data_IF_987472348476
#
_entry.id   IF_987472348476
#
_cell.length_a   1.000
_cell.length_b   1.000
_cell.length_c   1.000
_cell.angle_alpha   90.00
_cell.angle_beta   90.00
_cell.angle_gamma   90.00
#
_symmetry.space_group_name_H-M   'P 1'
#
loop_
_entity.id
_entity.type
_entity.pdbx_description
1 polymer ?
#
# COMPACT_ATOMS: atom_id res chain seq x y z
N UNK A 1 -13.61 -11.53 -19.21
CA UNK A 1 -13.94 -11.79 -17.35
C UNK A 1 -13.12 -10.71 -16.47
N UNK A 2 -13.26 -10.09 -15.96
CA UNK A 2 -11.96 -9.87 -14.54
C UNK A 2 -11.52 -10.16 -13.89
N UNK A 3 -10.16 -10.39 -13.80
CA UNK A 3 -9.35 -11.38 -13.03
C UNK A 3 -8.73 -10.58 -12.44
N UNK A 4 -8.06 -11.40 -10.96
CA UNK A 4 -6.90 -10.96 -10.12
C UNK A 4 -5.39 -11.28 -10.94
N UNK A 5 -5.42 -9.81 -11.29
CA UNK A 5 -3.98 -10.25 -12.13
C UNK A 5 -2.72 -10.27 -11.19
N UNK A 6 -2.70 -9.72 -10.04
CA UNK A 6 -1.62 -9.82 -9.15
C UNK A 6 -1.90 -9.45 -7.58
N UNK A 7 -1.51 -9.97 -6.46
CA UNK A 7 -1.71 -9.87 -5.21
C UNK A 7 -0.60 -9.33 -4.32
N UNK A 8 -0.78 -8.31 -3.81
CA UNK A 8 0.67 -7.39 -2.93
C UNK A 8 0.45 -7.04 -1.91
N UNK A 9 1.44 -7.35 -0.64
CA UNK A 9 1.34 -6.52 0.70
C UNK A 9 2.67 -5.77 0.70
N UNK A 10 1.98 -4.80 1.74
CA UNK A 10 3.40 -3.84 2.18
C UNK A 10 3.28 -3.74 3.63
N UNK A 11 3.89 -4.50 4.06
CA UNK A 11 4.35 -4.76 5.62
C UNK A 11 4.67 -3.63 6.23
N UNK A 12 5.44 -2.90 5.67
CA UNK A 12 5.86 -1.38 6.21
C UNK A 12 5.38 0.03 5.11
N UNK A 13 4.55 0.67 6.28
CA UNK A 13 4.19 1.92 5.20
C UNK A 13 5.21 3.14 4.96
N UNK A 14 4.86 2.98 3.51
CA UNK A 14 5.92 4.05 3.16
C UNK A 14 7.08 2.86 2.02
N UNK A 15 7.15 1.84 2.70
CA UNK A 15 8.20 0.97 1.78
C UNK A 15 7.73 0.47 0.93
N UNK A 16 8.20 -0.48 -0.10
CA UNK A 16 7.97 -0.94 -1.36
C UNK A 16 7.10 -2.93 -0.39
N UNK A 17 6.55 -3.03 -2.07
CA UNK A 17 5.65 -3.96 -1.41
C UNK A 17 6.10 -5.51 -1.69
N UNK A 18 5.68 -6.53 -1.15
CA UNK A 18 6.21 -7.92 -1.85
C UNK A 18 4.90 -8.49 -2.27
N UNK A 19 5.06 -9.26 -3.63
CA UNK A 19 3.83 -9.50 -3.91
C UNK A 19 3.97 -11.06 -3.35
N UNK A 20 2.81 -11.70 -3.90
CA UNK A 20 2.21 -12.64 -2.89
C UNK A 20 1.18 -13.59 -3.91
N UNK A 21 1.69 -15.15 -4.01
CA UNK A 21 1.26 -15.88 -4.77
C UNK A 21 -0.42 -16.28 -4.42
N UNK A 22 -0.64 -16.45 -2.89
CA UNK A 22 -1.77 -16.40 -2.91
C UNK A 22 -2.17 -15.37 -1.43
N UNK A 23 -3.47 -15.36 -1.14
CA UNK A 23 -3.82 -14.72 0.17
C UNK A 23 -4.68 -15.03 0.81
N UNK A 24 -4.73 -15.42 2.07
CA UNK A 24 -5.84 -15.93 3.44
C UNK A 24 -6.27 -15.00 3.48
N UNK A 25 -7.82 -14.49 3.57
CA UNK A 25 -8.57 -13.58 3.82
C UNK A 25 -9.43 -14.02 4.91
N UNK A 26 -9.86 -13.23 5.99
CA UNK A 26 -11.15 -13.47 7.08
C UNK A 26 -11.53 -11.88 7.41
N UNK A 27 -13.25 -12.29 7.80
CA UNK A 27 -14.12 -11.42 7.62
C UNK A 27 -13.55 -10.07 8.87
N UNK A 28 -13.70 -8.97 7.86
CA UNK A 28 -13.49 -7.64 8.87
C UNK A 28 -12.09 -8.02 9.08
N UNK A 29 -11.37 -8.57 8.59
CA UNK A 29 -9.93 -7.96 8.23
C UNK A 29 -9.12 -7.58 6.84
N UNK A 30 -8.20 -6.82 6.96
CA UNK A 30 -7.37 -7.03 5.86
C UNK A 30 -6.21 -8.15 5.67
N UNK A 31 -5.13 -7.92 4.66
CA UNK A 31 -4.75 -8.90 4.26
C UNK A 31 -3.31 -9.28 5.65
N UNK A 32 -2.91 -10.23 5.82
CA UNK A 32 -2.17 -10.80 7.27
C UNK A 32 -0.40 -10.12 7.19
N UNK A 33 -0.43 -8.97 8.02
CA UNK A 33 1.19 -8.12 7.94
C UNK A 33 1.17 -6.94 6.86
N UNK A 34 0.01 -6.65 5.95
CA UNK A 34 -0.18 -5.47 5.68
C UNK A 34 0.45 -4.12 6.48
N UNK A 35 0.17 -3.36 6.33
CA UNK A 35 1.39 -2.21 6.64
C UNK A 35 0.85 -2.58 8.43
N UNK A 36 1.04 -3.60 8.78
CA UNK A 36 1.44 -3.92 10.41
C UNK A 36 2.70 -3.12 11.07
N UNK A 37 3.59 -2.44 10.09
CA UNK A 37 4.63 -1.72 10.75
C UNK A 37 4.79 -0.18 10.18
N UNK A 38 4.67 0.55 10.90
CA UNK A 38 5.61 2.16 10.58
C UNK A 38 6.31 2.57 11.00
N UNK A 39 7.11 3.55 10.32
CA UNK A 39 8.31 4.61 10.78
C UNK A 39 7.33 5.93 11.17
N UNK A 40 7.49 6.33 12.00
CA UNK A 40 6.83 7.32 12.80
C UNK A 40 7.88 8.50 12.45
N UNK A 41 7.48 9.98 12.52
CA UNK A 41 8.46 10.82 12.66
C UNK A 41 9.09 10.99 14.37
N UNK A 42 10.27 11.41 14.79
CA UNK A 42 10.33 11.04 15.81
C UNK A 42 9.75 12.38 17.09
N UNK A 43 9.19 13.65 16.42
CA UNK A 43 8.24 14.25 16.84
C UNK A 43 6.48 13.62 17.51
N UNK A 44 6.76 12.26 16.70
CA UNK A 44 5.06 11.67 16.77
C UNK A 44 5.29 11.05 17.95
N UNK A 45 4.12 11.12 18.52
CA UNK A 45 3.76 9.76 19.78
C UNK A 45 2.89 9.35 19.39
N UNK A 46 3.18 7.87 20.08
CA UNK A 46 2.47 6.64 19.47
C UNK A 46 1.97 5.44 21.19
N UNK A 47 0.74 5.49 21.49
CA UNK A 47 0.55 4.64 22.18
C UNK A 47 0.22 3.15 21.48
N UNK A 48 1.12 2.41 22.12
CA UNK A 48 0.58 0.69 21.23
C UNK A 48 0.19 -0.09 22.01
N UNK A 49 -0.38 0.47 23.77
CA UNK A 49 -1.36 -0.59 23.89
C UNK A 49 -2.61 0.45 23.88
N UNK A 50 -2.64 1.85 23.95
CA UNK A 50 -4.24 2.10 22.91
C UNK A 50 -4.07 2.47 21.86
N UNK A 51 -4.07 1.88 20.78
CA UNK A 51 -3.49 2.39 19.47
C UNK A 51 -4.64 2.75 19.01
N UNK A 52 -4.53 4.47 18.17
CA UNK A 52 -5.43 5.00 17.63
C UNK A 52 -4.69 5.13 16.21
N UNK A 53 -5.80 5.99 15.05
CA UNK A 53 -5.16 5.65 14.12
C UNK A 53 -4.62 7.24 13.70
N UNK A 54 -3.59 7.34 13.26
CA UNK A 54 -2.70 8.42 12.79
C UNK A 54 -2.81 8.88 11.51
N UNK A 55 -2.76 10.44 11.04
CA UNK A 55 -2.82 10.83 9.72
C UNK A 55 -1.40 10.01 8.92
N UNK A 56 -1.28 9.78 8.18
CA UNK A 56 0.03 9.87 7.08
C UNK A 56 1.15 10.38 7.33
N UNK A 57 1.17 11.72 7.66
CA UNK A 57 1.96 12.75 7.78
C UNK A 57 2.83 13.03 9.22
N UNK A 58 1.98 11.69 9.65
CA UNK A 58 3.00 11.32 10.82
C UNK A 58 4.16 10.94 11.03
N UNK A 59 4.22 9.98 9.89
CA UNK A 59 4.82 8.49 9.46
C UNK A 59 5.97 9.30 8.21
N UNK A 60 7.23 8.16 8.17
CA UNK A 60 7.99 7.99 7.00
C UNK A 60 6.99 7.90 5.74
N UNK A 61 7.06 8.23 4.73
CA UNK A 61 6.16 8.06 3.63
C UNK A 61 6.52 8.72 2.59
N UNK A 62 6.38 7.70 1.28
CA UNK A 62 6.12 8.09 -0.09
C UNK A 62 5.95 9.56 -0.27
N UNK A 63 4.77 10.20 -0.16
CA UNK A 63 4.21 11.67 -0.12
C UNK A 63 5.52 12.52 0.11
N UNK A 64 5.94 12.54 1.48
CA UNK A 64 6.94 13.43 2.04
C UNK A 64 8.25 12.70 2.23
N UNK A 65 8.40 11.55 1.60
CA UNK A 65 9.74 10.82 1.39
C UNK A 65 9.81 9.96 0.53
N UNK A 66 10.16 10.82 -0.96
CA UNK A 66 10.00 10.00 -2.26
C UNK A 66 11.75 8.75 -2.06
N UNK A 67 12.56 9.73 -1.72
CA UNK A 67 14.10 8.68 -1.29
C UNK A 67 13.72 7.46 -0.88
N UNK A 68 12.53 6.94 0.21
CA UNK A 68 11.95 5.42 0.26
C UNK A 68 12.27 4.72 -0.54
N UNK A 69 11.84 5.12 -2.08
CA UNK A 69 11.65 4.14 -3.10
C UNK A 69 12.90 3.41 -3.66
N UNK A 70 14.21 4.65 -3.27
CA UNK A 70 15.47 3.87 -3.42
C UNK A 70 15.80 2.58 -3.03
N UNK A 71 15.09 2.27 -2.05
CA UNK A 71 15.18 0.92 -1.05
C UNK A 71 14.69 0.08 -1.50
N UNK A 72 15.10 -1.37 -2.39
CA UNK A 72 14.63 -2.32 -2.74
C UNK A 72 14.53 -3.13 -0.70
N UNK A 73 13.09 -3.79 -0.97
CA UNK A 73 12.61 -4.24 0.07
C UNK A 73 12.19 -5.61 0.21
N UNK A 74 12.69 -6.73 0.66
CA UNK A 74 11.97 -8.31 0.48
C UNK A 74 11.65 -8.63 1.92
N UNK A 75 10.67 -9.55 2.16
CA UNK A 75 9.85 -9.75 3.69
C UNK A 75 10.79 -11.47 3.58
N UNK A 76 11.19 -12.00 4.39
CA UNK A 76 10.75 -13.59 4.70
C UNK A 76 9.36 -13.62 4.81
N UNK A 77 9.16 -15.16 4.56
CA UNK A 77 7.64 -15.85 4.33
C UNK A 77 6.65 -15.17 5.73
N UNK A 78 7.67 -15.21 7.10
CA UNK A 78 7.12 -14.29 8.31
C UNK A 78 7.46 -13.18 7.88
N UNK A 79 6.37 -12.45 7.86
CA UNK A 79 6.62 -10.75 7.40
C UNK A 79 7.25 -10.02 8.29
N UNK A 80 7.87 -10.70 9.19
CA UNK A 80 8.93 -9.84 10.43
C UNK A 80 10.53 -9.60 9.82
N UNK A 81 10.95 -10.45 8.99
CA UNK A 81 12.28 -10.40 8.71
C UNK A 81 12.19 -10.23 7.62
N UNK A 82 12.81 -8.59 7.67
CA UNK A 82 12.96 -7.73 6.35
C UNK A 82 14.41 -7.73 5.94
N UNK A 83 14.49 -7.63 5.00
CA UNK A 83 15.68 -7.08 4.41
C UNK A 83 15.78 -6.17 3.80
N UNK A 84 16.59 -4.83 3.74
CA UNK A 84 16.70 -3.32 2.78
C UNK A 84 18.10 -3.96 1.79
N UNK A 85 18.13 -3.62 1.00
CA UNK A 85 19.07 -3.20 -0.17
C UNK A 85 19.35 -1.68 -0.61
N UNK A 86 19.99 -1.20 -1.22
CA UNK A 86 20.45 -0.07 -2.13
C UNK A 86 21.09 -0.25 -3.41
N UNK A 87 20.82 -0.28 -4.52
CA UNK A 87 21.86 -0.06 -5.20
C UNK A 87 23.01 -1.66 -5.42
N UNK A 88 22.03 -2.70 -4.73
CA UNK A 88 22.84 -3.30 -4.72
C UNK A 88 23.35 -4.32 -3.64
N UNK A 89 23.74 -3.12 -2.09
CA UNK A 89 24.37 -3.19 -1.00
C UNK A 89 23.45 -3.19 -0.06
N UNK A 90 24.04 -4.11 1.13
CA UNK A 90 22.91 -4.63 1.84
C UNK A 90 22.80 -3.35 2.80
N UNK A 91 21.86 -2.66 3.49
CA UNK A 91 21.93 -1.88 4.22
C UNK A 91 21.15 -2.25 5.67
N UNK A 92 20.18 -3.09 5.64
CA UNK A 92 19.52 -3.94 6.70
C UNK A 92 19.35 -5.47 6.80
N UNK A 93 19.30 -5.71 7.33
CA UNK A 93 19.02 -7.73 7.36
C UNK A 93 18.18 -7.84 9.20
N UNK A 94 17.16 -8.37 9.23
CA UNK A 94 16.97 -8.44 10.52
C UNK A 94 15.03 -8.87 10.70
N UNK A 95 14.70 -9.25 12.32
CA UNK A 95 13.59 -9.67 12.65
C UNK A 95 12.99 -7.88 12.62
N UNK A 96 12.01 -7.36 12.73
CA UNK A 96 11.62 -6.13 13.14
C UNK A 96 10.74 -6.43 14.28
N UNK A 97 10.12 -7.52 15.13
CA UNK A 97 10.21 -8.46 16.55
C UNK A 97 11.78 -7.84 17.63
N UNK A 98 12.24 -8.07 16.92
CA UNK A 98 13.60 -8.25 17.84
C UNK A 98 13.98 -6.46 18.15
N UNK A 99 14.45 -6.41 19.16
CA UNK A 99 14.64 -4.87 19.73
C UNK A 99 15.95 -4.35 19.17
N UNK A 100 17.16 -5.09 19.23
CA UNK A 100 17.78 -4.99 18.43
C UNK A 100 18.30 -4.84 17.07
N UNK A 101 17.73 -5.62 16.66
CA UNK A 101 17.49 -5.31 15.15
C UNK A 101 16.51 -4.06 14.61
N UNK A 102 15.44 -4.28 15.33
CA UNK A 102 14.86 -2.58 15.00
C UNK A 102 15.46 -1.01 15.45
N UNK A 103 16.61 -1.57 16.50
CA UNK A 103 16.97 0.03 16.81
C UNK A 103 18.39 0.19 15.80
N UNK A 104 18.40 -0.64 15.23
CA UNK A 104 19.64 -0.44 13.77
C UNK A 104 18.81 -0.30 12.62
N UNK A 105 17.49 -0.67 12.57
CA UNK A 105 16.75 -0.13 11.35
C UNK A 105 16.43 1.48 11.57
N UNK A 106 16.19 1.89 12.99
CA UNK A 106 15.56 2.96 13.38
C UNK A 106 16.95 3.77 12.83
N UNK A 107 18.11 3.55 13.43
CA UNK A 107 19.38 4.01 13.32
C UNK A 107 19.45 4.20 11.45
N UNK A 108 19.10 3.52 10.72
CA UNK A 108 19.84 3.74 9.59
C UNK A 108 18.84 4.19 8.59
N UNK A 109 17.15 4.51 9.05
CA UNK A 109 16.21 5.06 8.35
C UNK A 109 16.45 6.97 9.13
N UNK A 110 17.32 7.02 10.23
CA UNK A 110 17.43 8.52 10.89
C UNK A 110 18.18 8.92 9.97
N UNK A 111 19.81 8.05 9.55
CA UNK A 111 20.87 8.50 8.90
C UNK A 111 20.16 8.97 7.07
N UNK A 112 19.29 7.72 6.83
CA UNK A 112 18.75 7.58 5.51
C UNK A 112 18.55 9.04 4.32
N UNK A 113 17.04 9.15 5.77
CA UNK A 113 16.24 10.57 5.56
C UNK A 113 16.92 11.68 5.90
N UNK A 114 17.70 11.82 7.17
CA UNK A 114 18.35 12.82 7.51
C UNK A 114 17.14 14.06 8.39
N UNK A 115 17.70 15.32 8.12
CA UNK A 115 16.64 15.91 9.38
C UNK A 115 15.01 16.05 8.44
N UNK A 116 15.03 15.52 7.67
CA UNK A 116 13.53 15.42 6.81
C UNK A 116 12.63 14.36 8.27
N UNK A 117 13.32 13.56 8.73
CA UNK A 117 12.31 12.43 9.91
C UNK A 117 12.40 12.82 11.00
N UNK A 118 12.63 14.42 11.11
CA UNK A 118 12.01 15.16 11.97
C UNK A 118 12.53 14.72 13.41
N UNK A 119 13.30 14.63 13.97
CA UNK A 119 13.60 13.49 14.81
C UNK A 119 13.94 12.50 14.69
N UNK A 120 14.31 11.42 15.65
CA UNK A 120 14.65 10.00 15.65
C UNK A 120 13.77 9.28 15.38
N UNK A 121 13.43 8.68 14.30
CA UNK A 121 12.27 7.78 13.82
C UNK A 121 12.03 6.51 14.40
N UNK A 122 11.12 6.14 15.04
CA UNK A 122 10.82 5.02 15.66
C UNK A 122 9.46 4.17 14.55
N UNK A 123 10.19 2.75 14.73
CA UNK A 123 9.14 1.74 13.94
C UNK A 123 8.29 1.26 15.44
N UNK A 124 6.95 1.82 14.48
CA UNK A 124 6.26 1.53 15.14
C UNK A 124 4.99 -0.18 14.81
N UNK A 125 4.72 -0.54 15.73
CA UNK A 125 3.70 -2.00 15.54
C UNK A 125 2.58 -1.76 17.22
N UNK A 126 1.63 -2.47 16.66
CA UNK A 126 0.39 -2.41 17.66
C UNK A 126 -0.38 -3.74 17.36
N UNK A 127 -1.08 -4.65 18.61
CA UNK A 127 -1.64 -5.86 18.52
C UNK A 127 -2.89 -5.34 17.97
N UNK A 128 -3.92 -5.60 16.73
CA UNK A 128 -5.33 -5.84 15.88
C UNK A 128 -4.90 -4.10 15.01
N UNK A 129 -4.08 -3.40 14.80
CA UNK A 129 -3.57 -2.37 14.24
C UNK A 129 -3.16 -2.45 13.14
N UNK A 130 -3.35 -1.13 12.83
CA UNK A 130 -2.88 -0.95 11.04
C UNK A 130 -2.80 0.38 10.50
N UNK A 131 -1.22 0.51 9.90
CA UNK A 131 -1.15 1.86 9.68
C UNK A 131 -1.89 2.34 8.32
N UNK A 132 -2.77 2.16 7.76
CA UNK A 132 -3.28 2.39 6.58
C UNK A 132 -3.69 3.81 6.57
N UNK A 133 -4.09 4.24 5.44
CA UNK A 133 -4.59 5.29 5.17
C UNK A 133 -5.99 5.85 5.94
N UNK A 134 -6.75 4.88 6.24
CA UNK A 134 -8.52 4.93 6.60
C UNK A 134 -8.05 4.19 8.01
N UNK A 135 -8.82 4.49 8.77
CA UNK A 135 -9.03 3.33 10.12
C UNK A 135 -9.83 2.30 9.92
N UNK A 136 -10.35 1.62 8.93
CA UNK A 136 -11.22 0.63 8.73
C UNK A 136 -10.23 -0.44 7.99
N UNK A 137 -10.07 -1.54 8.75
CA UNK A 137 -9.50 -2.88 8.02
C UNK A 137 -10.23 -2.76 6.55
N UNK A 138 -9.65 -2.98 5.60
CA UNK A 138 -10.00 -2.71 3.58
C UNK A 138 -8.74 -3.33 3.05
N UNK A 139 -9.24 -3.94 1.88
CA UNK A 139 -8.48 -3.94 0.61
C UNK A 139 -8.13 -3.00 -0.09
N UNK A 140 -7.10 -2.95 -0.62
CA UNK A 140 -7.46 -1.56 -2.34
C UNK A 140 -7.53 -2.51 -2.95
N UNK A 141 -8.25 -2.32 -4.10
CA UNK A 141 -7.91 -2.78 -5.37
C UNK A 141 -8.30 -1.84 -6.37
N UNK A 142 -7.13 -2.05 -7.56
CA UNK A 142 -6.87 -0.98 -8.86
C UNK A 142 -6.81 -1.91 -9.90
N UNK A 143 -7.73 -1.47 -11.13
CA UNK A 143 -7.68 -1.54 -12.09
C UNK A 143 -6.53 -1.37 -13.06
N UNK A 144 -5.94 -2.37 -13.73
CA UNK A 144 -4.72 -2.00 -14.82
C UNK A 144 -5.16 -1.33 -15.86
N UNK A 145 -6.26 -1.22 -16.26
CA UNK A 145 -6.66 -0.69 -17.32
C UNK A 145 -6.83 0.93 -16.92
N UNK A 146 -7.43 1.54 -15.87
CA UNK A 146 -7.17 2.66 -15.62
C UNK A 146 -5.92 3.47 -15.28
N UNK A 147 -4.84 2.69 -14.50
CA UNK A 147 -3.94 2.91 -14.62
C UNK A 147 -3.00 3.28 -15.95
N UNK A 148 -3.35 2.09 -16.92
CA UNK A 148 -2.97 2.65 -18.22
C UNK A 148 -3.51 3.59 -19.03
N UNK A 149 -4.43 3.93 -18.76
CA UNK A 149 -5.26 5.00 -19.73
C UNK A 149 -4.57 6.67 -19.00
N UNK A 150 -4.31 6.37 -17.60
CA UNK A 150 -3.88 7.51 -16.57
C UNK A 150 -2.04 7.73 -17.40
N UNK A 151 -1.74 6.33 -17.49
CA UNK A 151 -0.20 6.78 -18.08
C UNK A 151 0.05 7.05 -19.76
N UNK A 152 -1.29 6.84 -20.09
CA UNK A 152 -0.97 7.36 -22.02
C UNK A 152 -1.90 9.04 -21.62
N UNK A 153 -2.38 9.73 -20.85
CA UNK A 153 -2.92 11.02 -20.54
C UNK A 153 -1.48 11.72 -20.36
N UNK A 154 -1.21 11.15 -19.24
CA UNK A 154 0.12 11.61 -18.78
C UNK A 154 1.34 12.28 -19.62
N UNK A 155 1.52 11.01 -20.79
CA UNK A 155 2.66 10.49 -21.62
C UNK A 155 3.76 9.74 -21.13
N UNK A 156 3.80 9.29 -19.81
CA UNK A 156 4.85 8.51 -19.44
C UNK A 156 4.51 7.30 -19.39
N UNK A 157 5.39 5.90 -18.95
CA UNK A 157 4.59 4.81 -18.43
C UNK A 157 4.60 4.64 -16.92
N UNK A 158 3.34 4.58 -16.48
CA UNK A 158 2.73 4.96 -14.48
C UNK A 158 2.75 3.19 -13.86
N UNK A 159 4.36 3.06 -13.33
CA UNK A 159 4.38 1.44 -12.47
C UNK A 159 2.63 1.75 -11.54
N UNK A 160 2.32 0.68 -11.53
CA UNK A 160 1.19 0.42 -10.96
C UNK A 160 1.40 0.17 -9.65
N UNK A 161 2.73 -0.13 -9.38
CA UNK A 161 2.37 -0.07 -7.40
C UNK A 161 2.77 0.92 -6.97
N UNK A 162 2.53 2.12 -8.02
CA UNK A 162 2.61 3.56 -7.26
C UNK A 162 1.02 3.63 -6.59
N UNK A 163 0.49 3.11 -6.87
CA UNK A 163 -0.99 3.10 -6.32
C UNK A 163 -1.32 2.08 -5.10
N UNK A 164 -0.01 1.62 -4.42
CA UNK A 164 0.48 0.80 -3.32
C UNK A 164 -1.52 -0.22 -3.27
N UNK A 165 -1.95 -1.08 -4.56
CA UNK A 165 -2.99 -1.84 -3.94
C UNK A 165 -2.66 -2.73 -3.52
N UNK A 166 -3.82 -3.35 -2.68
CA UNK A 166 -3.29 -5.18 -2.54
C UNK A 166 -4.37 -6.26 -3.39
N UNK A 167 -4.72 -5.93 -4.32
CA UNK A 167 -5.57 -6.58 -6.03
C UNK A 167 -5.30 -5.39 -6.95
N UNK A 168 -4.91 -5.86 -7.67
CA UNK A 168 -4.50 -5.58 -8.82
C UNK A 168 -5.45 -6.11 -9.96
N UNK A 169 -6.23 -5.66 -10.88
CA UNK A 169 -7.34 -6.22 -11.71
C UNK A 169 -6.99 -6.09 -13.14
N UNK A 170 -6.97 -7.21 -13.77
CA UNK A 170 -7.09 -7.06 -15.22
C UNK A 170 -8.09 -7.63 -15.80
N UNK A 171 -8.72 -7.44 -17.26
CA UNK A 171 -9.64 -7.88 -18.06
C UNK A 171 -11.04 -6.49 -17.63
N UNK A 172 -10.73 -5.21 -17.26
CA UNK A 172 -11.57 -4.81 -17.40
C UNK A 172 -11.57 -3.56 -18.28
N UNK A 173 -12.70 -1.99 -18.79
CA UNK A 173 -12.22 -1.52 -19.42
C UNK A 173 -11.91 -0.45 -18.22
N UNK A 174 -11.23 0.56 -18.85
CA UNK A 174 -10.84 1.46 -17.72
C UNK A 174 -11.05 2.15 -17.16
N UNK A 175 -11.72 2.74 -16.37
CA UNK A 175 -12.54 3.62 -15.22
C UNK A 175 -13.73 2.71 -14.70
N UNK A 176 -13.68 1.37 -14.87
CA UNK A 176 -14.76 0.61 -14.94
C UNK A 176 -15.49 0.89 -13.49
N UNK A 177 -14.32 0.69 -12.48
CA UNK A 177 -14.37 1.15 -11.19
C UNK A 177 -15.05 2.59 -10.33
N UNK A 178 -15.21 3.33 -11.38
CA UNK A 178 -16.10 4.46 -10.50
C UNK A 178 -17.40 4.27 -10.96
N UNK A 179 -18.18 3.21 -11.70
CA UNK A 179 -19.56 3.11 -12.40
C UNK A 179 -19.94 2.18 -10.97
N UNK A 180 -18.95 1.66 -9.73
CA UNK A 180 -19.20 1.05 -8.79
C UNK A 180 -20.07 1.90 -7.26
N UNK A 181 -20.60 1.27 -6.98
CA UNK A 181 -21.30 2.11 -5.54
C UNK A 181 -21.70 1.60 -4.33
N UNK A 182 -20.82 2.24 -2.99
CA UNK A 182 -21.14 1.88 -1.96
C UNK A 182 -21.71 0.86 -1.47
N UNK A 183 -21.18 -0.49 -1.04
CA UNK A 183 -22.39 -1.58 -0.72
C UNK A 183 -22.28 -2.28 -1.86
N UNK A 184 -21.78 -1.95 -2.71
CA UNK A 184 -21.91 -3.31 -4.01
C UNK A 184 -21.08 -4.26 -3.65
N UNK A 185 -21.52 -5.25 -3.89
CA UNK A 185 -20.80 -6.94 -3.57
C UNK A 185 -20.08 -7.35 -4.65
N UNK A 186 -18.56 -7.94 -4.39
CA UNK A 186 -17.91 -8.79 -5.58
C UNK A 186 -17.56 -10.54 -4.41
N UNK A 187 -17.55 -11.12 -6.12
CA UNK A 187 -16.55 -12.65 -6.31
C UNK A 187 -15.39 -11.68 -5.74
N UNK A 188 -14.33 -12.51 -5.40
CA UNK A 188 -12.76 -12.35 -5.78
C UNK A 188 -12.52 -13.92 -5.44
N UNK A 189 -12.44 -14.79 -6.39
CA UNK A 189 -12.64 -15.98 -6.10
C UNK A 189 -13.56 -16.88 -5.35
N UNK A 190 -13.14 -17.32 -4.37
CA UNK A 190 -14.61 -17.94 -3.41
C UNK A 190 -14.48 -16.77 -2.18
N UNK A 191 -13.97 -15.81 -1.69
CA UNK A 191 -14.26 -14.22 -1.08
C UNK A 191 -15.41 -13.42 -1.29
N UNK A 192 -16.16 -13.14 -0.38
CA UNK A 192 -16.59 -12.00 -0.68
C UNK A 192 -16.27 -10.72 -0.47
N UNK A 193 -16.77 -9.65 -0.98
CA UNK A 193 -15.82 -8.23 -0.88
C UNK A 193 -16.85 -7.30 -1.14
N UNK A 194 -17.38 -6.89 0.18
CA UNK A 194 -17.96 -5.11 -0.37
C UNK A 194 -17.24 -3.83 -0.68
N UNK A 195 -17.84 -3.07 -1.31
CA UNK A 195 -16.94 -1.97 -1.55
C UNK A 195 -17.46 -0.88 -0.84
N UNK A 196 -16.16 0.02 0.16
CA UNK A 196 -16.50 0.50 1.36
C UNK A 196 -16.87 2.05 0.67
N UNK A 197 -15.49 2.63 -0.23
CA UNK A 197 -15.62 3.84 -0.36
C UNK A 197 -14.25 3.70 -2.02
N UNK A 198 -14.63 4.32 -3.09
CA UNK A 198 -13.17 5.02 -4.13
C UNK A 198 -12.30 6.01 -3.33
N UNK A 199 -11.16 5.22 -4.08
CA UNK A 199 -10.00 5.87 -3.12
C UNK A 199 -9.56 6.90 -3.72
N UNK A 200 -9.26 8.01 -2.96
CA UNK A 200 -8.87 9.87 -2.81
C UNK A 200 -7.30 9.27 -2.99
N UNK A 201 -6.35 9.86 -4.40
CA UNK A 201 -5.22 9.66 -4.45
C UNK A 201 -4.67 10.43 -3.83
N UNK A 202 -3.58 10.72 -3.52
CA UNK A 202 -2.25 11.74 -2.93
C UNK A 202 -1.00 11.52 -3.55
N UNK A 203 0.06 12.44 -3.01
CA UNK A 203 1.22 12.92 -3.53
C UNK A 203 1.75 11.43 -3.79
N UNK A 204 1.76 10.49 -2.82
CA UNK A 204 2.51 9.07 -2.86
C UNK A 204 2.44 8.73 -4.19
N UNK A 205 1.63 8.80 -5.08
CA UNK A 205 1.40 7.98 -6.51
C UNK A 205 2.22 8.61 -7.38
N UNK A 206 2.68 10.31 -6.98
CA UNK A 206 3.71 10.93 -7.90
C UNK A 206 5.11 10.64 -7.75
N UNK A 207 5.38 9.66 -6.63
CA UNK A 207 6.95 9.13 -6.87
C UNK A 207 7.21 7.96 -7.73
N UNK A 208 8.39 8.60 -8.83
CA UNK A 208 8.67 7.16 -9.28
C UNK A 208 9.47 6.04 -8.47
N UNK A 209 9.11 4.75 -8.68
CA UNK A 209 9.69 3.79 -7.71
C UNK A 209 10.61 3.22 -8.36
N UNK A 210 11.29 3.54 -9.24
CA UNK A 210 13.22 3.18 -9.94
C UNK A 210 13.64 4.47 -9.74
N UNK A 211 13.00 5.50 -9.92
CA UNK A 211 14.25 6.61 -9.79
C UNK A 211 14.01 7.70 -8.40
N UNK A 212 13.08 7.20 -7.37
CA UNK A 212 12.94 7.78 -5.94
C UNK A 212 12.34 9.31 -6.36
N UNK A 213 12.52 9.85 -7.43
CA UNK A 213 12.38 11.31 -7.65
C UNK A 213 10.26 11.35 -7.74
N UNK A 214 9.98 12.28 -7.35
CA UNK A 214 8.88 13.17 -7.62
C UNK A 214 8.96 13.79 -9.02
N UNK A 215 7.88 12.70 -10.35
CA UNK A 215 8.17 13.03 -11.37
C UNK A 215 6.67 13.54 -12.16
N UNK A 216 6.07 13.49 -11.38
CA UNK A 216 4.53 13.30 -11.64
C UNK A 216 3.67 14.45 -10.78
N UNK A 217 2.61 14.88 -11.49
CA UNK A 217 1.39 15.01 -10.48
C UNK A 217 0.25 14.19 -10.91
N UNK A 218 0.14 13.60 -10.24
CA UNK A 218 -1.38 11.82 -10.39
C UNK A 218 -2.67 12.18 -9.94
N UNK A 219 -2.50 12.88 -8.94
CA UNK A 219 -3.82 13.38 -8.23
C UNK A 219 -4.30 14.63 -8.90
N UNK A 220 -3.50 15.57 -9.70
CA UNK A 220 -3.79 16.86 -10.39
C UNK A 220 -4.00 16.63 -11.41
N UNK A 221 -3.04 15.38 -12.35
CA UNK A 221 -4.06 14.80 -13.55
C UNK A 221 -5.40 14.18 -13.42
N UNK A 222 -5.67 13.36 -12.22
CA UNK A 222 -6.50 12.66 -12.05
C UNK A 222 -8.08 13.34 -12.16
N UNK A 223 -7.67 14.51 -10.98
CA UNK A 223 -8.99 15.58 -11.25
C UNK A 223 -9.27 16.27 -12.65
N UNK A 224 -8.17 17.08 -13.16
CA UNK A 224 -8.24 17.78 -14.61
C UNK A 224 -9.01 17.05 -15.47
N UNK A 225 -8.55 15.80 -15.85
CA UNK A 225 -8.82 14.56 -17.05
C UNK A 225 -10.07 14.20 -16.33
N UNK A 226 -10.42 13.88 -15.02
CA UNK A 226 -11.61 12.48 -15.01
C UNK A 226 -12.39 13.47 -13.90
N UNK A 227 -12.55 14.53 -13.80
CA UNK A 227 -13.12 15.29 -13.22
C UNK A 227 -12.88 15.26 -11.53
N UNK A 228 -12.56 13.68 -11.15
CA UNK A 228 -12.21 14.19 -9.63
C UNK A 228 -10.52 12.93 -9.58
N UNK A 229 -10.07 13.75 -8.27
CA UNK A 229 -8.60 12.63 -7.72
C UNK A 229 -8.80 10.90 -7.37
N UNK A 230 -9.73 10.61 -7.84
CA UNK A 230 -10.26 8.88 -7.34
C UNK A 230 -9.54 7.82 -9.09
N UNK A 231 -9.27 7.34 -8.30
CA UNK A 231 -8.75 5.92 -8.92
C UNK A 231 -8.97 4.62 -7.87
N UNK A 232 -9.16 3.52 -8.67
CA UNK A 232 -9.33 2.52 -7.29
C UNK A 232 -10.55 2.44 -6.27
N UNK A 233 -10.71 1.35 -5.56
CA UNK A 233 -12.19 1.25 -4.56
C UNK A 233 -10.83 0.76 -3.42
N UNK A 234 -12.01 0.62 -2.19
CA UNK A 234 -11.46 0.09 -0.76
C UNK A 234 -12.35 -1.02 -0.66
N UNK A 235 -12.36 -2.40 -0.09
CA UNK A 235 -13.41 -3.06 -0.09
C UNK A 235 -13.11 -3.72 1.23
N UNK A 236 -14.15 -4.45 2.14
CA UNK A 236 -14.07 -4.95 3.42
C UNK A 236 -14.20 -6.56 2.45
N UNK A 237 -13.56 -7.21 3.90
CA UNK A 237 -13.63 -8.90 3.64
C UNK A 237 -14.94 -9.01 3.88
N UNK A 238 -16.06 -10.00 3.59
CA UNK A 238 -17.41 -10.74 3.90
C UNK A 238 -17.38 -12.01 4.16
N UNK A 239 -16.32 -12.37 3.53
CA UNK A 239 -16.14 -14.15 3.84
C UNK A 239 -14.67 -14.35 3.76
N UNK A 240 -14.37 -15.81 4.95
CA UNK A 240 -13.32 -16.05 5.05
C UNK A 240 -12.95 -17.11 3.78
N UNK A 241 -11.91 -17.12 2.76
CA UNK A 241 -11.49 -17.91 1.95
C UNK A 241 -9.75 -17.15 1.70
N UNK A 242 -9.71 -17.72 0.25
CA UNK A 242 -7.71 -18.03 0.27
C UNK A 242 -8.01 -17.35 -1.45
N UNK A 243 -7.72 -16.29 -1.95
CA UNK A 243 -7.63 -15.43 -3.16
C UNK A 243 -6.11 -15.89 -3.74
N UNK A 244 -5.73 -16.04 -4.45
CA UNK A 244 -4.72 -16.34 -5.56
C UNK A 244 -4.70 -15.34 -7.19
N UNK A 245 -3.84 -15.03 -7.64
CA UNK A 245 -3.80 -14.64 -8.77
C UNK A 245 -4.62 -15.74 -10.21
N UNK A 246 -5.28 -15.18 -10.91
CA UNK A 246 -6.12 -15.77 -12.10
C UNK A 246 -7.48 -15.90 -11.55
N UNK A 247 -7.52 -15.67 -10.49
CA UNK A 247 -8.97 -15.79 -9.91
C UNK A 247 -9.68 -15.04 -10.76
N UNK A 248 -11.35 -15.18 -10.57
CA UNK A 248 -12.14 -14.32 -10.80
C UNK A 248 -12.57 -12.86 -10.22
N UNK A 249 -12.68 -12.32 -10.82
CA UNK A 249 -13.45 -10.79 -9.95
C UNK A 249 -14.61 -10.41 -10.46
N UNK A 250 -15.77 -10.66 -9.54
CA UNK A 250 -17.54 -10.26 -10.37
C UNK A 250 -18.13 -9.17 -9.59
N UNK A 251 -18.82 -8.72 -9.69
CA UNK A 251 -20.04 -7.99 -9.28
C UNK A 251 -21.12 -9.20 -8.64
N UNK A 252 -21.71 -8.85 -7.83
CA UNK A 252 -22.66 -9.69 -7.70
C UNK A 252 -24.04 -9.11 -7.55
N UNK A 253 -25.23 -9.58 -8.05
CA UNK A 253 -26.34 -9.36 -8.46
C UNK A 253 -27.20 -9.06 -7.00
#
# INVERSE_FOLDING_TARGET
>A
MAVISSLMRYPVKGLAGQALPAVELAPGQAISGDRAYALRHGTTEFDRDNPVHLSKTKFLALMTHAELAALDVSFADTADVMTLSKDGELMFHGSLENADYVHRLETFMASFIGERAKGAPRLEQAENHMFSDVPEKCLSVVNLASVKALSDHVGAELDPLRFRANIYLANLPAWAERDWEAGQQFSAGNVQLTLMKPIVRCNATNVNLETAEVDQNLPKALQKEFGANLMGIYCTVDTAGTITAGDQFTALC
#
